data_IF_931586183798
#
_entry.id   IF_931586183798
#
_cell.length_a   1.000
_cell.length_b   1.000
_cell.length_c   1.000
_cell.angle_alpha   90.00
_cell.angle_beta   90.00
_cell.angle_gamma   90.00
#
_symmetry.space_group_name_H-M   'P 1'
#
loop_
_entity.id
_entity.type
_entity.pdbx_description
1 polymer ?
#
# COMPACT_ATOMS: atom_id res chain seq x y z
N UNK A 1 22.75 -29.71 5.54
CA UNK A 1 22.71 -28.47 6.72
C UNK A 1 21.25 -28.35 6.62
N UNK A 2 20.25 -28.96 7.03
CA UNK A 2 18.78 -28.75 6.99
C UNK A 2 18.31 -28.36 8.43
N UNK A 3 18.13 -27.51 9.22
CA UNK A 3 17.14 -28.08 10.53
C UNK A 3 15.71 -27.92 9.88
N UNK A 4 15.30 -28.52 10.90
CA UNK A 4 14.00 -29.71 10.46
C UNK A 4 13.16 -28.69 11.76
N UNK A 5 11.82 -28.90 11.66
CA UNK A 5 10.97 -28.49 12.59
C UNK A 5 10.40 -29.07 13.70
N UNK A 6 10.02 -29.54 14.89
CA UNK A 6 9.51 -30.02 15.41
C UNK A 6 8.64 -28.95 16.08
N UNK A 7 7.19 -29.48 16.40
CA UNK A 7 6.04 -28.88 17.11
C UNK A 7 6.29 -28.68 18.47
N UNK A 8 4.97 -27.93 19.22
CA UNK A 8 5.13 -28.53 20.43
C UNK A 8 4.22 -28.67 21.42
N UNK A 9 4.18 -29.75 21.70
CA UNK A 9 2.71 -30.50 22.55
C UNK A 9 2.34 -30.22 23.49
N UNK A 10 1.14 -29.97 24.42
CA UNK A 10 0.95 -29.21 25.53
C UNK A 10 0.90 -30.42 26.49
N UNK A 11 1.26 -30.64 27.09
CA UNK A 11 1.36 -31.23 28.57
C UNK A 11 0.75 -30.45 29.72
N UNK A 12 -0.36 -30.80 29.84
CA UNK A 12 -0.83 -30.38 31.36
C UNK A 12 -0.75 -31.27 32.49
N UNK A 13 0.18 -31.03 32.87
CA UNK A 13 0.64 -31.74 34.66
C UNK A 13 0.42 -31.32 35.68
N UNK A 14 -0.68 -31.95 36.57
CA UNK A 14 -1.26 -31.93 37.37
C UNK A 14 -0.55 -31.79 38.88
N UNK A 15 -0.95 -30.77 39.54
CA UNK A 15 -0.08 -30.46 40.82
C UNK A 15 -0.19 -31.40 42.13
N UNK A 16 0.55 -32.15 42.71
CA UNK A 16 0.54 -33.00 43.62
C UNK A 16 1.58 -32.45 44.69
N UNK A 17 1.45 -32.11 45.94
CA UNK A 17 2.43 -31.43 47.05
C UNK A 17 3.37 -32.78 47.61
N UNK A 18 4.24 -32.11 48.10
CA UNK A 18 5.22 -32.16 48.96
C UNK A 18 6.63 -31.31 49.62
N UNK A 19 6.44 -31.10 50.65
CA UNK A 19 7.79 -30.16 51.16
C UNK A 19 8.43 -29.02 50.93
N UNK A 20 7.92 -28.03 52.03
CA UNK A 20 8.57 -27.38 52.53
C UNK A 20 9.79 -26.15 51.75
N UNK A 21 9.01 -25.03 51.36
CA UNK A 21 9.58 -23.61 51.63
C UNK A 21 8.57 -22.90 51.82
N UNK A 22 8.99 -21.89 52.97
CA UNK A 22 8.10 -20.92 54.14
C UNK A 22 9.00 -20.03 52.60
N UNK A 23 8.13 -19.15 51.72
CA UNK A 23 8.15 -18.19 51.06
C UNK A 23 7.32 -17.44 51.92
N UNK A 24 8.08 -15.91 52.74
CA UNK A 24 7.27 -14.80 52.82
C UNK A 24 6.40 -14.53 51.77
N UNK A 25 5.41 -12.96 52.46
CA UNK A 25 4.35 -13.16 51.94
C UNK A 25 4.89 -11.66 51.01
N UNK A 26 5.71 -11.26 51.29
CA UNK A 26 6.31 -10.39 50.75
C UNK A 26 6.48 -10.42 48.66
N UNK A 27 6.95 -11.84 48.66
CA UNK A 27 7.43 -12.15 47.14
C UNK A 27 6.53 -12.64 46.09
N UNK A 28 4.99 -12.60 46.86
CA UNK A 28 4.45 -13.04 45.55
C UNK A 28 3.33 -12.09 45.15
N UNK A 29 3.45 -10.73 45.99
CA UNK A 29 2.92 -9.47 45.38
C UNK A 29 3.84 -9.08 44.07
N UNK A 30 5.35 -9.04 44.13
CA UNK A 30 6.08 -8.31 43.04
C UNK A 30 5.66 -9.12 41.88
N UNK A 31 5.57 -10.69 42.13
CA UNK A 31 5.51 -11.73 40.98
C UNK A 31 3.53 -11.43 40.02
N UNK A 32 3.04 -11.39 40.67
CA UNK A 32 1.67 -11.02 40.71
C UNK A 32 1.45 -9.40 39.93
N UNK A 33 2.02 -8.55 39.85
CA UNK A 33 2.09 -7.18 39.62
C UNK A 33 2.55 -7.09 38.01
N UNK A 34 3.51 -7.90 38.06
CA UNK A 34 4.61 -8.17 36.65
C UNK A 34 3.71 -9.16 35.66
N UNK A 35 3.03 -10.18 35.78
CA UNK A 35 1.96 -10.88 34.86
C UNK A 35 1.05 -10.11 34.26
N UNK A 36 0.71 -9.16 35.55
CA UNK A 36 -0.76 -8.61 35.02
C UNK A 36 -0.37 -6.89 33.98
N UNK A 37 0.83 -6.91 33.83
CA UNK A 37 1.57 -5.34 33.27
C UNK A 37 2.42 -6.30 31.65
N UNK A 38 2.39 -7.51 31.15
CA UNK A 38 2.02 -8.24 29.77
C UNK A 38 1.08 -9.11 29.43
N UNK A 39 -0.19 -9.43 30.01
CA UNK A 39 -1.49 -9.78 29.88
C UNK A 39 -2.00 -8.72 28.99
N UNK A 40 -2.02 -7.63 28.74
CA UNK A 40 -2.38 -6.71 27.89
C UNK A 40 -1.98 -6.03 27.14
N UNK A 41 -1.42 -6.76 26.01
CA UNK A 41 -0.56 -6.60 24.57
C UNK A 41 -1.32 -7.75 23.80
N UNK A 42 -2.86 -7.64 23.50
CA UNK A 42 -2.97 -8.25 22.22
C UNK A 42 -2.33 -7.63 21.03
N UNK A 43 -1.34 -8.40 20.67
CA UNK A 43 -0.27 -8.04 19.37
C UNK A 43 -1.79 -8.49 17.86
N UNK A 44 -2.77 -7.42 17.94
CA UNK A 44 -3.42 -7.69 17.02
C UNK A 44 -2.75 -6.23 15.89
N UNK A 45 -1.69 -6.25 15.24
CA UNK A 45 -1.73 -5.32 14.35
C UNK A 45 -1.66 -6.40 12.96
N UNK A 46 -1.98 -6.78 12.07
CA UNK A 46 -1.94 -6.72 11.05
C UNK A 46 -1.55 -5.46 10.39
N UNK A 47 -0.16 -5.23 9.59
CA UNK A 47 0.46 -3.76 9.57
C UNK A 47 -0.04 -2.55 9.06
N UNK A 48 -1.36 -3.23 8.15
CA UNK A 48 -2.30 -2.84 7.46
C UNK A 48 -3.15 -2.03 8.67
N UNK A 49 -3.54 -1.92 10.02
CA UNK A 49 -4.22 -1.54 10.76
C UNK A 49 -4.09 -0.05 11.36
N UNK A 50 -3.14 0.55 10.71
CA UNK A 50 -2.19 2.00 10.84
C UNK A 50 -2.01 2.55 8.95
N UNK A 51 -2.92 2.25 8.20
CA UNK A 51 -2.77 2.57 6.68
C UNK A 51 -2.68 4.44 6.70
N UNK A 52 -3.38 5.17 7.93
CA UNK A 52 -3.31 6.15 7.75
C UNK A 52 -2.25 6.64 8.66
N UNK A 53 -1.21 6.05 9.22
CA UNK A 53 -0.19 6.74 9.77
C UNK A 53 0.27 8.00 9.58
N UNK A 54 0.62 8.91 10.74
CA UNK A 54 1.11 10.31 10.53
C UNK A 54 2.28 9.61 9.98
N UNK A 55 3.14 10.28 8.72
CA UNK A 55 4.51 9.96 8.80
C UNK A 55 5.03 11.58 8.83
N UNK A 56 5.89 11.75 9.37
CA UNK A 56 7.18 12.88 9.32
C UNK A 56 8.32 13.20 8.36
N UNK A 57 9.12 14.54 7.68
CA UNK A 57 9.96 14.74 6.71
C UNK A 57 9.97 15.92 6.50
N UNK A 58 10.44 16.25 5.49
CA UNK A 58 10.50 16.86 4.31
C UNK A 58 10.20 17.30 3.22
N UNK A 59 9.40 18.23 2.46
CA UNK A 59 9.41 18.51 1.47
C UNK A 59 10.38 19.53 0.67
N UNK A 60 10.32 18.92 -0.74
CA UNK A 60 10.92 19.86 -1.88
C UNK A 60 9.81 20.23 -3.03
N UNK A 61 10.15 20.85 -4.32
CA UNK A 61 9.43 21.07 -5.56
C UNK A 61 9.71 20.42 -6.25
N UNK A 62 9.54 20.65 -7.24
CA UNK A 62 9.47 19.94 -8.80
C UNK A 62 8.28 20.07 -9.88
N UNK A 63 9.20 20.26 -11.31
CA UNK A 63 7.91 20.23 -12.34
C UNK A 63 7.88 19.34 -12.64
N UNK A 64 8.69 17.77 -12.65
CA UNK A 64 8.32 16.13 -12.90
C UNK A 64 6.59 16.02 -12.40
N UNK A 65 6.31 14.88 -13.16
CA UNK A 65 5.73 13.26 -12.56
C UNK A 65 4.29 13.78 -13.41
N UNK A 66 4.51 15.19 -13.93
CA UNK A 66 2.71 15.52 -14.69
C UNK A 66 2.56 14.29 -16.15
N UNK A 67 4.06 14.22 -16.52
CA UNK A 67 4.12 13.20 -17.62
C UNK A 67 5.46 12.39 -17.33
N UNK A 68 5.35 10.88 -18.04
CA UNK A 68 6.11 9.84 -18.20
C UNK A 68 6.12 9.65 -16.42
N UNK A 69 5.68 9.77 -15.41
CA UNK A 69 6.17 9.35 -13.88
C UNK A 69 6.22 8.02 -13.68
N UNK A 70 7.28 7.62 -12.58
CA UNK A 70 7.62 6.08 -12.42
C UNK A 70 6.08 5.15 -12.28
N UNK A 71 5.06 6.19 -11.50
CA UNK A 71 3.71 5.07 -11.64
C UNK A 71 2.59 5.09 -12.85
N UNK A 72 3.51 5.93 -14.15
CA UNK A 72 2.59 5.81 -15.53
C UNK A 72 1.20 5.77 -15.30
N UNK A 73 0.68 6.89 -14.64
CA UNK A 73 -0.76 7.65 -15.03
C UNK A 73 -1.00 8.64 -15.45
N UNK A 74 -0.42 8.42 -16.18
CA UNK A 74 -0.25 9.49 -17.61
C UNK A 74 -1.38 9.69 -18.06
N UNK A 75 -2.39 10.38 -18.77
CA UNK A 75 -1.68 12.05 -18.88
C UNK A 75 -2.57 12.18 -17.08
N UNK A 76 -2.08 13.07 -16.75
CA UNK A 76 -2.23 13.79 -15.61
C UNK A 76 -2.80 15.22 -16.08
N UNK A 77 -3.80 15.78 -15.65
CA UNK A 77 -4.00 17.56 -15.72
C UNK A 77 -3.02 18.36 -14.97
N UNK A 78 -3.15 19.04 -16.01
CA UNK A 78 -1.67 20.40 -15.73
C UNK A 78 -2.02 20.75 -14.36
N UNK A 79 -3.01 21.33 -13.63
CA UNK A 79 -3.99 21.77 -12.39
C UNK A 79 -3.99 20.68 -11.30
N UNK A 80 -3.60 19.62 -11.51
CA UNK A 80 -3.50 18.73 -10.66
C UNK A 80 -2.11 18.90 -9.46
N UNK A 81 -2.96 18.73 -8.19
CA UNK A 81 -2.01 18.76 -7.13
C UNK A 81 -1.10 17.39 -7.34
N UNK A 82 0.35 17.22 -7.16
CA UNK A 82 0.62 15.68 -7.32
C UNK A 82 2.30 15.80 -6.80
N UNK A 83 2.56 14.96 -6.25
CA UNK A 83 3.98 14.45 -5.45
C UNK A 83 4.76 13.65 -5.97
N UNK A 84 6.00 13.34 -5.91
CA UNK A 84 6.56 12.18 -5.65
C UNK A 84 7.04 11.58 -4.61
N UNK A 85 7.65 10.48 -4.32
CA UNK A 85 7.65 10.06 -2.99
C UNK A 85 8.79 9.29 -2.92
N UNK A 86 9.38 9.14 -2.11
CA UNK A 86 10.79 8.23 -1.74
C UNK A 86 10.81 7.18 -1.57
N UNK A 87 11.74 6.20 -1.82
CA UNK A 87 11.40 4.89 -2.33
C UNK A 87 11.16 4.07 -1.02
N UNK A 88 11.22 4.55 -0.01
CA UNK A 88 11.17 3.65 1.58
C UNK A 88 9.37 3.83 1.33
N UNK A 89 8.47 5.00 1.50
CA UNK A 89 7.36 4.98 1.97
C UNK A 89 6.43 4.34 0.03
N UNK A 90 7.27 4.76 -1.41
CA UNK A 90 6.36 4.66 -2.05
C UNK A 90 6.46 2.77 -2.22
N UNK A 91 7.42 1.90 -1.26
CA UNK A 91 7.48 0.52 -1.51
C UNK A 91 6.98 -0.15 -0.12
N UNK A 92 6.05 1.01 0.55
CA UNK A 92 5.48 0.73 1.59
C UNK A 92 4.90 -1.04 1.89
N UNK A 93 4.89 -1.28 3.18
CA UNK A 93 4.11 -2.41 3.54
C UNK A 93 4.75 -4.12 3.09
N UNK A 94 6.44 -3.71 1.99
CA UNK A 94 6.71 -4.96 1.32
C UNK A 94 6.33 -4.84 -0.04
N UNK A 95 6.09 -4.30 -0.54
CA UNK A 95 5.05 -4.20 -1.99
C UNK A 95 5.12 -3.27 -2.74
N UNK A 96 6.47 -3.23 -4.02
CA UNK A 96 6.55 -2.77 -4.86
C UNK A 96 5.53 -1.23 -5.33
N UNK A 97 5.87 -0.26 -5.19
CA UNK A 97 4.71 0.67 -5.47
C UNK A 97 3.35 0.46 -4.59
N UNK A 98 3.39 0.47 -3.30
CA UNK A 98 2.46 0.18 -2.22
C UNK A 98 1.88 1.42 -2.73
N UNK A 99 2.31 2.70 -2.48
CA UNK A 99 1.08 4.00 -2.35
C UNK A 99 1.63 4.75 -3.62
N UNK A 100 2.03 3.94 -4.76
CA UNK A 100 1.59 4.69 -6.52
C UNK A 100 0.04 4.90 -6.32
N UNK A 101 -0.35 6.43 -6.64
CA UNK A 101 -1.71 6.76 -7.45
C UNK A 101 -2.72 6.98 -5.73
N UNK A 102 -1.88 6.91 -4.60
CA UNK A 102 -2.39 7.34 -3.30
C UNK A 102 -2.74 8.72 -3.23
N UNK A 103 -3.60 9.17 -2.39
CA UNK A 103 -3.64 10.60 -2.25
C UNK A 103 -3.09 10.98 -0.48
N UNK A 104 -2.32 12.09 -0.37
CA UNK A 104 -1.99 12.37 0.81
C UNK A 104 -2.34 13.48 1.39
N UNK A 105 -2.96 13.83 2.33
CA UNK A 105 -2.97 14.69 3.24
C UNK A 105 -1.52 15.48 3.77
N UNK A 106 -0.90 16.75 2.91
CA UNK A 106 0.17 16.99 3.72
C UNK A 106 0.30 18.22 4.06
N UNK A 107 0.80 18.76 5.49
CA UNK A 107 0.55 20.05 6.53
C UNK A 107 1.98 20.32 6.46
N UNK A 108 2.18 21.20 6.06
CA UNK A 108 3.84 22.09 6.28
C UNK A 108 3.26 23.62 7.15
N UNK A 109 4.10 24.46 7.37
CA UNK A 109 4.42 25.78 8.15
C UNK A 109 3.11 26.54 7.57
N UNK A 110 2.59 26.83 6.35
CA UNK A 110 1.61 27.47 6.05
C UNK A 110 0.25 26.95 6.34
N UNK A 111 -0.09 25.96 6.44
CA UNK A 111 -0.89 24.86 6.19
C UNK A 111 -1.05 23.86 5.95
N UNK A 112 -1.97 23.15 4.99
CA UNK A 112 -2.56 21.78 4.75
C UNK A 112 -2.63 21.81 2.98
N UNK A 113 -2.65 20.68 2.40
CA UNK A 113 -2.88 20.49 1.12
C UNK A 113 -3.19 18.74 0.53
N UNK A 114 -3.77 18.52 -0.80
CA UNK A 114 -4.01 17.25 -0.64
C UNK A 114 -3.13 17.13 -2.29
N UNK A 115 -2.42 15.85 -1.92
CA UNK A 115 -1.46 15.87 -3.59
C UNK A 115 -1.61 14.15 -3.82
N UNK A 116 -1.99 14.27 -5.14
CA UNK A 116 -1.82 12.54 -5.94
C UNK A 116 -0.24 12.32 -5.85
N UNK A 117 -0.19 11.09 -6.01
CA UNK A 117 1.43 10.22 -5.90
C UNK A 117 1.10 9.63 -7.27
N UNK A 118 1.71 10.61 -8.13
CA UNK A 118 2.14 10.06 -9.61
C UNK A 118 3.73 9.65 -10.10
N UNK A 119 4.41 10.03 -8.46
CA UNK A 119 6.34 9.51 -8.96
C UNK A 119 6.88 9.27 -8.01
N UNK A 120 8.13 8.45 -8.24
CA UNK A 120 9.14 7.78 -7.59
C UNK A 120 10.13 9.21 -6.95
N UNK A 121 10.56 9.85 -6.13
CA UNK A 121 11.86 10.36 -5.64
C UNK A 121 13.21 9.92 -5.25
N UNK A 122 13.37 9.47 -6.35
CA UNK A 122 14.94 8.21 -6.12
C UNK A 122 15.86 8.61 -5.11
N UNK A 123 16.06 9.84 -4.83
CA UNK A 123 17.16 10.13 -3.50
C UNK A 123 16.25 10.81 -2.38
N UNK A 124 15.37 10.70 -2.22
CA UNK A 124 14.52 11.34 -1.23
C UNK A 124 14.56 10.46 -0.01
N UNK A 125 15.01 11.16 1.17
CA UNK A 125 14.87 10.41 2.60
C UNK A 125 13.72 9.68 2.99
N UNK A 126 13.69 9.36 4.23
CA UNK A 126 12.49 8.88 4.97
C UNK A 126 11.40 9.89 4.97
N UNK A 127 10.14 9.71 4.83
CA UNK A 127 8.99 10.69 4.55
C UNK A 127 9.26 12.15 3.84
N UNK A 128 10.17 11.59 2.66
CA UNK A 128 10.38 12.74 1.83
C UNK A 128 9.15 13.27 0.51
N UNK A 129 9.17 14.22 0.37
CA UNK A 129 8.09 14.75 -0.93
C UNK A 129 9.13 15.56 -1.88
N UNK A 130 8.50 15.27 -2.78
CA UNK A 130 8.79 16.33 -3.70
C UNK A 130 7.76 16.41 -4.49
N UNK A 131 7.27 17.76 -4.20
CA UNK A 131 5.76 18.54 -4.69
C UNK A 131 5.91 18.85 -6.03
N UNK A 132 4.84 19.02 -6.35
CA UNK A 132 4.42 20.03 -7.65
C UNK A 132 4.68 21.59 -6.75
N UNK A 133 4.82 22.36 -7.56
CA UNK A 133 5.07 24.09 -7.29
C UNK A 133 3.95 24.99 -6.45
N UNK A 134 2.59 24.08 -7.01
CA UNK A 134 1.17 24.73 -6.76
C UNK A 134 1.38 24.13 -5.07
N UNK A 135 1.26 22.85 -4.97
CA UNK A 135 1.06 22.31 -3.46
C UNK A 135 2.20 23.01 -2.59
N UNK A 136 3.34 23.54 -3.10
CA UNK A 136 4.70 23.70 -2.26
C UNK A 136 4.24 25.06 -1.63
N UNK A 137 4.00 25.88 -2.96
CA UNK A 137 3.35 27.19 -2.27
C UNK A 137 2.19 27.38 -1.22
N UNK A 138 1.27 26.53 -1.55
CA UNK A 138 -0.01 26.75 -0.54
C UNK A 138 1.07 26.08 1.01
N UNK A 139 1.43 25.50 1.36
CA UNK A 139 1.95 25.29 2.33
C UNK A 139 3.36 25.72 2.83
N UNK A 140 4.29 26.39 2.56
CA UNK A 140 5.34 27.11 2.60
C UNK A 140 6.07 28.15 1.74
N UNK A 141 7.35 28.93 2.11
CA UNK A 141 7.97 29.48 1.55
C UNK A 141 8.62 28.87 0.44
N UNK A 142 8.28 29.09 -0.94
CA UNK A 142 9.18 28.30 -2.02
C UNK A 142 10.16 28.91 -2.00
N UNK A 143 10.86 30.11 -1.17
CA UNK A 143 12.32 30.63 -1.06
C UNK A 143 13.11 29.64 -0.19
N UNK A 144 12.65 29.02 0.77
CA UNK A 144 12.92 28.02 1.62
C UNK A 144 13.95 26.59 0.68
N UNK A 145 12.87 26.66 -0.42
CA UNK A 145 13.86 25.66 -1.07
C UNK A 145 13.09 24.33 -0.75
N UNK A 146 12.80 23.64 0.39
CA UNK A 146 12.77 22.91 1.21
C UNK A 146 12.11 23.12 2.63
N UNK A 147 11.35 22.44 2.82
CA UNK A 147 10.41 22.56 4.25
C UNK A 147 10.13 21.22 5.14
N UNK A 148 9.84 21.43 6.40
CA UNK A 148 9.97 20.51 7.15
C UNK A 148 7.94 20.52 7.03
N UNK A 149 7.47 19.11 7.25
CA UNK A 149 6.05 18.23 6.47
C UNK A 149 5.46 17.09 7.70
N UNK A 150 4.12 17.33 7.97
CA UNK A 150 3.82 16.00 8.41
C UNK A 150 3.26 15.76 7.23
N UNK A 151 2.80 14.14 6.85
CA UNK A 151 1.41 13.85 5.99
C UNK A 151 1.27 12.30 6.20
N UNK A 152 -0.38 12.18 6.01
CA UNK A 152 -0.85 10.89 5.66
C UNK A 152 -1.67 10.24 4.79
N UNK A 153 -2.03 9.23 4.45
CA UNK A 153 -2.30 8.93 3.56
C UNK A 153 -4.17 9.03 3.93
N UNK A 154 -4.76 9.44 2.94
CA UNK A 154 -6.19 9.68 2.88
C UNK A 154 -7.24 9.02 2.10
N UNK A 155 -8.34 8.45 2.10
CA UNK A 155 -9.01 7.98 0.94
C UNK A 155 -9.60 9.41 -0.12
N UNK A 156 -9.14 8.94 -0.84
CA UNK A 156 -9.23 9.19 -2.73
C UNK A 156 -10.29 10.24 -2.55
N UNK A 157 -10.33 11.94 -3.02
CA UNK A 157 -11.53 12.67 -2.88
C UNK A 157 -11.84 12.49 -4.36
N UNK A 158 -12.23 11.15 -4.89
CA UNK A 158 -13.07 11.03 -6.25
C UNK A 158 -14.09 10.25 -5.88
N UNK A 159 -14.97 10.00 -7.62
CA UNK A 159 -15.83 9.63 -8.02
C UNK A 159 -15.94 8.67 -8.68
N UNK A 160 -16.71 7.90 -8.97
CA UNK A 160 -16.77 6.38 -10.27
C UNK A 160 -16.26 5.26 -9.56
N UNK A 161 -16.38 4.35 -10.70
CA UNK A 161 -15.62 2.99 -10.19
C UNK A 161 -14.44 3.06 -10.98
N UNK A 162 -13.73 2.16 -10.07
CA UNK A 162 -11.94 2.04 -10.90
C UNK A 162 -12.07 1.75 -12.41
N UNK A 163 -10.81 2.17 -13.02
CA UNK A 163 -10.60 1.80 -14.59
C UNK A 163 -9.53 0.75 -14.27
N UNK A 164 -8.70 0.04 -15.42
CA UNK A 164 -7.62 -0.57 -15.70
C UNK A 164 -6.93 -0.26 -16.60
N UNK A 165 -6.08 -0.18 -16.76
CA UNK A 165 -5.01 0.27 -17.69
C UNK A 165 -4.17 -1.41 -18.01
N UNK A 166 -4.70 -1.55 -19.19
CA UNK A 166 -3.84 -2.82 -19.71
C UNK A 166 -2.39 -2.68 -20.46
N UNK A 167 -1.47 -2.66 -19.79
CA UNK A 167 -0.09 -2.04 -20.76
C UNK A 167 0.19 -2.57 -21.91
N UNK A 168 0.73 -1.85 -22.65
CA UNK A 168 1.35 -2.12 -24.42
C UNK A 168 2.24 -3.77 -24.06
N UNK A 169 1.81 -4.69 -24.74
CA UNK A 169 2.73 -6.02 -24.91
C UNK A 169 2.12 -7.10 -24.24
N UNK A 170 0.96 -6.72 -23.17
CA UNK A 170 0.04 -7.67 -22.98
C UNK A 170 -0.93 -8.31 -24.08
N UNK A 171 -1.27 -9.51 -23.40
CA UNK A 171 -1.63 -10.99 -23.92
C UNK A 171 -2.49 -11.70 -23.10
N UNK A 172 -2.93 -12.78 -23.40
CA UNK A 172 -3.51 -13.91 -22.74
C UNK A 172 -2.08 -14.64 -22.02
N UNK A 173 -0.71 -14.56 -22.51
CA UNK A 173 0.44 -15.18 -21.93
C UNK A 173 1.28 -14.20 -21.03
N UNK A 174 0.54 -13.13 -21.03
CA UNK A 174 1.96 -12.03 -20.01
C UNK A 174 0.49 -11.24 -20.22
N UNK A 175 0.45 -10.37 -18.90
CA UNK A 175 0.10 -9.27 -18.82
C UNK A 175 -0.11 -8.21 -17.90
N UNK A 176 0.45 -6.67 -17.75
CA UNK A 176 0.22 -6.09 -16.83
C UNK A 176 -0.78 -5.24 -16.48
N UNK A 177 -1.32 -5.05 -15.64
CA UNK A 177 -2.78 -4.62 -15.34
C UNK A 177 -2.60 -3.78 -14.41
N UNK A 178 -2.66 -1.94 -14.78
CA UNK A 178 -2.60 -0.97 -13.42
C UNK A 178 -4.41 -0.67 -12.99
N UNK A 179 -4.59 -0.36 -11.89
CA UNK A 179 -6.21 0.10 -11.19
C UNK A 179 -5.63 1.47 -11.10
N UNK A 180 -6.56 2.48 -11.70
CA UNK A 180 -6.60 3.05 -11.71
C UNK A 180 -8.03 3.69 -11.02
N UNK A 181 -8.24 5.36 -10.36
CA UNK A 181 -9.52 5.94 -9.65
C UNK A 181 -9.75 4.70 -8.59
N UNK A 182 -8.71 4.79 -7.46
CA UNK A 182 -9.52 3.64 -6.73
C UNK A 182 -9.00 4.83 -5.11
N UNK A 183 -10.46 4.14 -4.48
CA UNK A 183 -10.68 5.61 -3.12
C UNK A 183 -9.21 5.10 -2.37
N UNK A 184 -8.86 3.77 -2.18
CA UNK A 184 -7.71 3.67 -1.49
C UNK A 184 -6.32 3.03 -2.17
N UNK A 185 -4.80 2.73 -1.78
CA UNK A 185 -4.06 2.48 -2.36
C UNK A 185 -4.27 0.60 -2.60
N UNK A 186 -4.34 0.38 -3.43
CA UNK A 186 -4.23 -1.30 -3.95
C UNK A 186 -2.97 -1.75 -3.99
N UNK A 187 -2.75 -3.02 -2.85
CA UNK A 187 -1.67 -3.58 -2.19
C UNK A 187 -1.94 -4.90 -3.05
N UNK A 188 -2.99 -5.68 -3.31
CA UNK A 188 -3.34 -6.95 -4.02
C UNK A 188 -3.79 -7.00 -5.14
N UNK A 189 -3.59 -7.70 -5.94
CA UNK A 189 -4.32 -8.27 -7.49
C UNK A 189 -4.16 -9.44 -7.54
N UNK A 190 -5.27 -10.35 -7.64
CA UNK A 190 -5.47 -11.83 -8.14
C UNK A 190 -6.66 -12.20 -9.02
N UNK A 191 -6.11 -12.67 -10.34
CA UNK A 191 -7.41 -13.16 -11.00
C UNK A 191 -7.40 -14.72 -10.32
N UNK A 192 -8.16 -14.92 -11.10
CA UNK A 192 -9.41 -16.38 -11.33
C UNK A 192 -8.81 -17.26 -12.19
N UNK A 193 -8.27 -18.44 -12.24
CA UNK A 193 -8.10 -19.58 -12.89
C UNK A 193 -8.30 -21.05 -12.83
N UNK A 194 -8.75 -21.45 -13.11
CA UNK A 194 -8.79 -23.24 -12.57
C UNK A 194 -9.28 -23.41 -11.34
N UNK A 195 -10.10 -22.51 -10.64
CA UNK A 195 -10.71 -23.07 -9.45
C UNK A 195 -9.81 -22.14 -8.27
N UNK A 196 -9.04 -21.26 -8.40
CA UNK A 196 -8.15 -20.75 -7.63
C UNK A 196 -7.66 -19.24 -7.93
N UNK A 197 -7.59 -18.33 -6.66
CA UNK A 197 -7.16 -17.17 -7.12
C UNK A 197 -5.45 -16.76 -7.14
N UNK A 198 -5.15 -16.28 -8.47
CA UNK A 198 -3.73 -16.46 -8.86
C UNK A 198 -3.41 -14.84 -8.45
N UNK A 199 -2.34 -14.67 -7.57
CA UNK A 199 -1.61 -14.08 -7.17
C UNK A 199 -0.81 -13.10 -8.09
N UNK A 200 -1.07 -11.70 -8.73
CA UNK A 200 -0.09 -10.89 -9.48
C UNK A 200 0.71 -10.44 -8.47
N UNK A 201 2.17 -10.16 -8.87
CA UNK A 201 3.05 -9.44 -8.88
C UNK A 201 2.82 -8.21 -8.88
N UNK A 202 3.05 -7.19 -7.99
CA UNK A 202 2.69 -5.38 -8.20
C UNK A 202 4.07 -5.46 -8.08
N UNK A 203 4.64 -4.65 -9.26
CA UNK A 203 5.69 -3.70 -9.95
C UNK A 203 5.95 -2.36 -9.89
N UNK A 204 7.14 -2.16 -9.96
CA UNK A 204 7.67 -0.46 -9.27
C UNK A 204 7.01 0.26 -10.07
N UNK A 205 6.36 0.15 -11.52
CA UNK A 205 5.86 0.92 -12.50
C UNK A 205 3.89 1.03 -12.30
N UNK A 206 4.00 0.47 -10.92
CA UNK A 206 2.46 0.49 -10.53
C UNK A 206 1.39 -0.61 -11.45
N UNK A 207 2.28 -1.64 -12.02
CA UNK A 207 0.77 -2.57 -12.96
C UNK A 207 1.47 -3.78 -11.76
N UNK A 208 0.35 -4.87 -11.81
CA UNK A 208 0.41 -5.77 -11.60
C UNK A 208 0.69 -7.18 -12.43
N UNK A 209 1.55 -7.99 -12.14
CA UNK A 209 1.48 -8.83 -13.52
C UNK A 209 1.08 -10.44 -13.48
N UNK A 210 0.53 -10.90 -14.45
CA UNK A 210 0.17 -11.80 -14.91
C UNK A 210 0.83 -12.55 -15.61
N UNK A 211 0.26 -14.09 -15.78
CA UNK A 211 0.80 -14.72 -16.96
C UNK A 211 -0.21 -16.21 -17.32
N UNK A 212 -0.09 -16.33 -18.39
CA UNK A 212 -1.50 -17.22 -18.76
C UNK A 212 -2.37 -17.09 -17.77
N UNK A 213 -3.11 -15.97 -18.41
CA UNK A 213 -4.80 -15.47 -17.44
C UNK A 213 -5.47 -16.07 -18.53
N UNK A 214 -5.16 -16.65 -19.50
CA UNK A 214 -6.36 -17.48 -20.48
C UNK A 214 -6.89 -16.50 -21.49
N UNK A 215 -7.91 -16.99 -22.66
CA UNK A 215 -8.50 -16.16 -23.70
C UNK A 215 -9.84 -16.00 -23.25
N UNK A 216 -10.52 -16.09 -21.72
CA UNK A 216 -11.61 -15.81 -21.50
C UNK A 216 -12.02 -14.83 -20.72
N UNK A 217 -13.43 -14.38 -20.26
CA UNK A 217 -13.33 -12.92 -19.61
C UNK A 217 -12.67 -13.60 -18.16
N UNK A 218 -12.00 -12.42 -17.40
CA UNK A 218 -10.83 -12.75 -16.24
C UNK A 218 -11.53 -12.18 -15.41
N UNK A 219 -11.99 -13.35 -14.24
CA UNK A 219 -12.91 -12.28 -13.03
C UNK A 219 -11.24 -12.23 -11.93
N UNK A 220 -11.02 -10.96 -11.64
CA UNK A 220 -10.31 -10.42 -10.84
C UNK A 220 -11.07 -9.71 -9.68
N UNK A 221 -9.89 -9.78 -8.37
CA UNK A 221 -10.17 -9.39 -6.95
C UNK A 221 -8.99 -8.53 -6.87
N UNK A 222 -9.12 -7.49 -6.10
CA UNK A 222 -8.15 -6.38 -5.40
C UNK A 222 -8.78 -6.28 -3.96
N UNK A 223 -7.08 -6.35 -2.93
CA UNK A 223 -7.14 -5.69 -1.54
C UNK A 223 -6.51 -4.21 -1.55
N UNK A 224 -7.37 -3.48 -0.85
CA UNK A 224 -6.60 -2.13 -0.71
C UNK A 224 -5.99 -2.34 0.88
N UNK A 225 -5.43 -0.85 0.86
CA UNK A 225 -4.33 -0.50 1.83
C UNK A 225 -5.43 -1.13 3.62
N UNK A 226 -6.73 -1.04 3.59
CA UNK A 226 -7.61 -1.06 4.92
C UNK A 226 -8.16 -2.77 4.51
N UNK A 227 -7.45 -3.27 3.69
CA UNK A 227 -8.34 -4.73 4.07
C UNK A 227 -9.05 -4.83 3.50
N UNK A 228 -10.16 -4.36 2.13
CA UNK A 228 -11.35 -4.61 1.36
C UNK A 228 -10.78 -4.75 0.77
N UNK A 229 -11.86 -6.06 0.24
CA UNK A 229 -11.60 -6.64 -0.88
C UNK A 229 -13.02 -6.68 -1.84
N UNK A 230 -12.51 -6.60 -3.24
CA UNK A 230 -13.41 -6.02 -4.14
C UNK A 230 -13.32 -7.13 -5.28
N UNK A 231 -14.19 -7.13 -6.63
CA UNK A 231 -14.17 -8.59 -7.64
C UNK A 231 -14.90 -7.46 -8.35
N UNK A 232 -14.37 -8.10 -9.57
CA UNK A 232 -14.88 -7.50 -10.97
C UNK A 232 -14.55 -8.67 -11.95
N UNK A 233 -15.07 -8.17 -12.99
CA UNK A 233 -14.36 -9.15 -14.40
C UNK A 233 -14.01 -8.05 -15.38
N UNK A 234 -12.87 -8.10 -15.95
CA UNK A 234 -12.02 -7.52 -17.40
C UNK A 234 -12.50 -8.62 -18.18
N UNK A 235 -12.90 -8.20 -19.36
CA UNK A 235 -13.29 -8.54 -20.64
C UNK A 235 -11.73 -9.32 -21.19
N UNK A 236 -11.63 -10.33 -22.39
CA UNK A 236 -11.05 -10.69 -22.93
C UNK A 236 -9.42 -10.27 -23.00
N UNK A 237 -8.25 -10.80 -22.52
CA UNK A 237 -6.65 -10.29 -23.00
C UNK A 237 -6.53 -10.85 -24.54
N UNK A 238 -6.13 -9.64 -25.61
CA UNK A 238 -5.79 -10.07 -26.96
C UNK A 238 -4.53 -11.30 -26.59
N UNK A 239 -5.35 -12.17 -28.03
CA UNK A 239 -4.00 -12.79 -28.23
C UNK A 239 -2.90 -13.19 -28.18
N UNK A 240 -2.33 -12.02 -29.07
CA UNK A 240 -1.08 -11.10 -28.88
C UNK A 240 -0.38 -10.16 -28.45
N UNK A 241 0.77 -9.86 -28.08
CA UNK A 241 0.82 -8.79 -27.43
C UNK A 241 0.44 -7.65 -28.34
N UNK A 242 -0.11 -6.74 -27.53
CA UNK A 242 -0.84 -5.30 -27.91
C UNK A 242 0.22 -4.60 -28.43
N UNK A 243 0.05 -3.17 -29.22
CA UNK A 243 1.16 -2.57 -29.51
C UNK A 243 1.09 -1.12 -28.59
N UNK A 244 -0.16 -1.18 -28.14
CA UNK A 244 -0.27 -0.08 -27.34
C UNK A 244 -1.76 -0.32 -26.24
N UNK A 245 -1.20 0.50 -25.09
CA UNK A 245 -2.11 0.47 -23.92
C UNK A 245 -3.06 0.62 -24.00
N UNK A 246 -4.25 0.33 -22.96
CA UNK A 246 -5.46 0.47 -23.51
C UNK A 246 -6.50 1.03 -21.79
N UNK A 247 -7.42 1.76 -22.03
CA UNK A 247 -8.18 1.35 -20.64
C UNK A 247 -9.26 0.95 -21.01
N UNK A 248 -9.78 -0.12 -19.82
CA UNK A 248 -11.39 -0.80 -19.89
C UNK A 248 -11.67 0.04 -18.65
N UNK A 249 -13.05 0.76 -18.40
CA UNK A 249 -13.64 0.51 -17.26
C UNK A 249 -13.93 -0.44 -16.15
N UNK A 250 -14.15 -0.33 -15.01
CA UNK A 250 -14.74 -0.91 -14.27
C UNK A 250 -16.04 -1.01 -13.50
N UNK A 251 -16.47 -1.43 -12.80
CA UNK A 251 -17.74 -1.45 -12.64
C UNK A 251 -18.03 -1.88 -10.88
N UNK A 252 -16.44 -1.95 -10.42
CA UNK A 252 -17.00 -1.75 -8.70
C UNK A 252 -16.04 -0.65 -7.97
N UNK A 253 -15.98 -0.31 -7.05
CA UNK A 253 -15.18 0.53 -6.06
C UNK A 253 -15.32 0.18 -4.66
N UNK A 254 -13.77 0.37 -3.92
CA UNK A 254 -13.54 0.22 -2.42
C UNK A 254 -14.94 1.00 -1.74
N UNK A 255 -15.15 0.49 -0.80
CA UNK A 255 -15.90 1.30 0.14
C UNK A 255 -15.97 2.29 0.79
N UNK A 256 -16.58 3.46 0.95
CA UNK A 256 -15.79 4.93 1.87
C UNK A 256 -15.06 4.32 3.78
#
# INVERSE_FOLDING_TARGET
MKKQIISILIACTCITSAAGITANADSTVLFNASINKFANTAISSDSTDQWNALHSGYATYTGSGYSGGCALLDPISSDMEITALNPDDYNSYGIKAALAGAYLQVEGPNGSTIVYVTDLYPEGGNGALDLCPTSFAKIGDMSAGKIDISWKVIKAPITGNVSYRIKEGSSQWWAAIQVRNHKYPVLKMEYYKDGQWINMEKMQWNHFVGTNMGTGTIQIRMTDICNHVITDTIDSLPQSGTSAAYIVPGNVQFPD
#
